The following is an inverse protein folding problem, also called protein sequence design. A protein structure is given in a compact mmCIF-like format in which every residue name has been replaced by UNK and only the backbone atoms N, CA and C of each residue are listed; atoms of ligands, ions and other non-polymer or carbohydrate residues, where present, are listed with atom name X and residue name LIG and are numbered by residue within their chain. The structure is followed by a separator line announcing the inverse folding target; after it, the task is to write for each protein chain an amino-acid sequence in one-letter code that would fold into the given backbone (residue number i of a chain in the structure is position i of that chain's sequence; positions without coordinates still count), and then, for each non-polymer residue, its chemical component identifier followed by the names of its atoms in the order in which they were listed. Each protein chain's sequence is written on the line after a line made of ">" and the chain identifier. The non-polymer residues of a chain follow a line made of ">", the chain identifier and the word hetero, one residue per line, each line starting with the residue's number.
data_IF_689361946480
#
_entry.id   IF_689361946480
#
_cell.length_a   1.000
_cell.length_b   1.000
_cell.length_c   1.000
_cell.angle_alpha   90.00
_cell.angle_beta   90.00
_cell.angle_gamma   90.00
#
_symmetry.space_group_name_H-M   'P 1'
#
loop_
_entity.id
_entity.type
_entity.pdbx_description
1 polymer ?
#
# COMPACT_ATOMS: atom_id res chain seq x y z
N UNK A 1 12.58 30.46 -22.84
CA UNK A 1 11.48 30.96 -22.65
C UNK A 1 11.06 30.83 -21.57
N UNK A 2 10.59 32.19 -20.71
CA UNK A 2 9.80 32.01 -19.58
C UNK A 2 8.69 31.07 -19.06
N UNK A 3 8.66 30.29 -18.10
CA UNK A 3 7.95 29.34 -17.45
C UNK A 3 6.25 30.17 -17.44
N UNK A 4 5.00 29.27 -18.12
CA UNK A 4 3.83 29.46 -17.95
C UNK A 4 3.52 29.41 -16.47
N UNK A 5 3.33 30.28 -15.79
CA UNK A 5 2.89 30.91 -14.59
C UNK A 5 1.35 31.22 -14.89
N UNK A 6 0.39 30.22 -15.62
CA UNK A 6 -1.10 30.15 -15.25
C UNK A 6 -1.55 29.94 -13.67
N UNK A 7 -1.90 30.70 -12.86
CA UNK A 7 -2.69 30.64 -12.06
C UNK A 7 -3.92 30.97 -12.60
N UNK A 8 -4.67 29.98 -12.63
CA UNK A 8 -6.15 29.95 -12.65
C UNK A 8 -6.82 29.54 -11.24
N UNK A 9 -6.82 30.77 -10.02
CA UNK A 9 -7.90 30.04 -8.98
C UNK A 9 -6.87 30.10 -8.13
N UNK A 10 -5.38 29.98 -7.93
CA UNK A 10 -4.21 29.75 -6.69
C UNK A 10 -3.62 28.06 -7.02
N UNK A 11 -4.35 27.51 -8.45
CA UNK A 11 -4.09 26.20 -8.69
C UNK A 11 -2.75 25.80 -9.00
N UNK A 12 -1.92 25.20 -8.65
CA UNK A 12 -0.25 25.13 -9.50
C UNK A 12 -0.75 23.98 -10.34
N UNK A 13 -0.13 24.46 -11.93
CA UNK A 13 -0.78 23.16 -12.82
C UNK A 13 0.60 22.32 -13.08
N UNK A 14 0.92 21.55 -13.35
CA UNK A 14 2.38 20.76 -13.20
C UNK A 14 2.07 19.40 -13.79
N UNK A 15 3.55 18.97 -14.49
CA UNK A 15 3.48 17.78 -14.79
C UNK A 15 4.34 16.85 -13.75
N UNK A 16 3.44 15.66 -13.47
CA UNK A 16 3.57 14.29 -12.48
C UNK A 16 4.11 13.28 -13.11
N UNK A 17 4.78 12.64 -12.60
CA UNK A 17 5.23 11.01 -12.76
C UNK A 17 5.16 10.07 -11.63
N UNK A 18 4.65 8.89 -11.77
CA UNK A 18 4.27 7.72 -11.08
C UNK A 18 5.60 7.05 -11.00
N UNK A 19 5.62 6.96 -10.17
CA UNK A 19 7.30 5.44 -10.01
C UNK A 19 6.80 4.36 -9.68
N UNK A 20 6.53 3.39 -10.37
CA UNK A 20 6.55 1.63 -10.60
C UNK A 20 5.27 1.53 -11.53
N UNK A 21 4.69 0.57 -11.76
CA UNK A 21 3.89 0.13 -12.92
C UNK A 21 3.35 -1.27 -12.32
N UNK A 22 2.31 -1.14 -11.10
CA UNK A 22 1.96 -2.26 -10.53
C UNK A 22 0.53 -1.92 -10.54
N UNK A 23 -0.81 -2.61 -10.12
CA UNK A 23 -1.93 -2.03 -9.59
C UNK A 23 -1.63 -0.80 -8.97
N UNK A 24 -1.67 -0.89 -7.85
CA UNK A 24 -1.49 0.31 -7.17
C UNK A 24 -0.93 1.56 -8.11
N UNK A 25 -0.17 1.25 -8.57
CA UNK A 25 0.71 2.68 -9.26
C UNK A 25 -0.45 2.46 -10.69
N UNK A 26 -0.95 1.57 -11.24
CA UNK A 26 -2.04 2.09 -12.05
C UNK A 26 -2.87 2.82 -11.78
N UNK A 27 -3.71 2.45 -10.21
CA UNK A 27 -4.09 3.39 -9.50
C UNK A 27 -4.61 4.48 -9.49
N UNK A 28 -3.33 4.89 -9.21
CA UNK A 28 -2.44 6.31 -8.87
C UNK A 28 -2.54 7.38 -10.22
N UNK A 29 -2.08 6.82 -10.93
CA UNK A 29 -1.97 7.11 -12.46
C UNK A 29 -3.12 7.41 -12.94
N UNK A 30 -4.21 6.32 -13.03
CA UNK A 30 -5.48 6.59 -12.82
C UNK A 30 -6.74 8.00 -12.26
N UNK A 31 -5.98 7.98 -11.00
CA UNK A 31 -6.84 9.42 -10.39
C UNK A 31 -5.63 10.63 -10.59
N UNK A 32 -4.87 10.52 -10.55
CA UNK A 32 -3.86 11.91 -11.09
C UNK A 32 -3.96 12.36 -12.06
N UNK A 33 -4.40 11.50 -13.75
CA UNK A 33 -5.11 11.79 -14.81
C UNK A 33 -6.53 12.54 -15.13
N UNK A 34 -7.26 12.36 -13.59
CA UNK A 34 -8.64 13.26 -13.45
C UNK A 34 -8.14 14.71 -12.80
N UNK A 35 -6.93 14.42 -12.05
CA UNK A 35 -6.56 15.97 -11.80
C UNK A 35 -6.76 16.96 -12.48
N UNK A 36 -7.42 18.04 -12.31
CA UNK A 36 -7.26 19.52 -13.35
C UNK A 36 -5.99 19.98 -13.02
N UNK A 37 -5.26 19.68 -11.97
CA UNK A 37 -3.46 20.43 -11.44
C UNK A 37 -2.83 19.34 -12.54
N UNK A 38 -2.66 18.70 -13.18
CA UNK A 38 -1.91 17.49 -13.82
C UNK A 38 -1.69 17.92 -14.91
N UNK A 39 -0.85 18.79 -15.96
CA UNK A 39 -0.70 19.07 -17.24
C UNK A 39 -0.26 17.44 -18.30
N UNK A 40 0.36 16.98 -17.88
CA UNK A 40 1.49 15.57 -18.02
C UNK A 40 1.59 15.10 -17.15
N UNK A 41 1.18 13.76 -17.30
CA UNK A 41 1.27 12.35 -16.70
C UNK A 41 2.22 11.30 -17.16
N UNK A 42 3.44 10.78 -16.25
CA UNK A 42 4.24 10.05 -17.17
C UNK A 42 4.19 8.86 -15.63
N UNK A 43 4.62 7.82 -16.48
CA UNK A 43 4.90 6.62 -15.49
C UNK A 43 6.17 6.03 -15.33
N UNK A 44 6.75 5.91 -14.88
CA UNK A 44 8.12 5.46 -14.86
C UNK A 44 8.34 3.97 -13.73
N UNK A 45 8.78 2.92 -14.21
CA UNK A 45 8.56 2.61 -16.14
C UNK A 45 7.34 2.41 -16.62
N UNK A 46 5.92 2.35 -15.63
CA UNK A 46 4.79 2.20 -15.56
C UNK A 46 4.63 0.41 -16.53
N UNK A 47 3.60 0.68 -17.03
CA UNK A 47 2.76 -0.78 -18.19
C UNK A 47 2.25 -0.42 -19.11
N UNK A 48 1.85 -1.86 -19.83
CA UNK A 48 1.61 -0.86 -21.17
C UNK A 48 -0.40 -0.57 -20.75
N UNK A 49 -0.85 -1.28 -19.50
CA UNK A 49 -2.21 -0.49 -19.29
C UNK A 49 -2.28 1.10 -18.41
N UNK A 50 -0.99 1.36 -18.27
CA UNK A 50 -1.04 2.68 -17.61
C UNK A 50 -0.32 3.50 -18.41
N UNK A 51 -0.21 3.02 -20.08
CA UNK A 51 -0.02 3.65 -21.32
C UNK A 51 -1.19 4.45 -21.61
N UNK A 52 -2.26 3.98 -20.96
CA UNK A 52 -3.35 4.44 -21.63
C UNK A 52 -3.77 5.71 -20.86
N UNK A 53 -3.18 6.15 -20.15
CA UNK A 53 -3.64 7.29 -19.23
C UNK A 53 -2.36 8.58 -18.64
N UNK A 54 -1.13 7.61 -19.42
CA UNK A 54 0.24 8.48 -19.00
C UNK A 54 1.28 8.15 -20.06
N UNK A 55 1.99 9.04 -20.05
CA UNK A 55 3.27 8.40 -21.15
C UNK A 55 3.98 7.81 -20.01
N UNK A 56 4.32 6.51 -20.66
CA UNK A 56 5.68 5.25 -19.71
C UNK A 56 6.96 5.62 -20.40
N UNK A 57 7.73 5.84 -19.53
CA UNK A 57 9.22 5.73 -19.64
C UNK A 57 10.10 4.85 -19.38
N UNK A 58 10.72 4.40 -20.28
CA UNK A 58 11.33 2.89 -19.38
C UNK A 58 12.70 3.00 -19.39
N UNK A 59 12.48 3.20 -17.82
CA UNK A 59 14.16 3.49 -17.06
C UNK A 59 13.97 2.17 -16.13
N UNK A 60 14.96 1.21 -15.64
CA UNK A 60 14.26 0.91 -14.79
C UNK A 60 13.90 0.95 -13.22
N UNK A 61 13.31 0.63 -12.13
CA UNK A 61 12.70 0.74 -11.11
C UNK A 61 14.38 1.23 -10.39
N UNK A 62 15.10 0.42 -10.19
CA UNK A 62 16.27 0.08 -9.69
C UNK A 62 17.64 1.29 -10.20
N UNK A 63 17.03 1.98 -10.83
CA UNK A 63 18.36 3.11 -11.48
C UNK A 63 18.07 4.07 -11.07
N UNK A 64 17.64 4.87 -9.71
CA UNK A 64 17.20 5.61 -9.10
C UNK A 64 17.78 7.15 -9.62
N UNK A 65 19.24 7.19 -10.00
CA UNK A 65 19.79 8.44 -10.38
C UNK A 65 19.03 8.68 -12.01
N UNK A 66 18.88 7.76 -12.74
CA UNK A 66 18.39 7.81 -14.33
C UNK A 66 16.98 8.02 -14.17
N UNK A 67 15.91 7.90 -13.49
CA UNK A 67 14.64 8.23 -12.90
C UNK A 67 14.23 9.80 -12.78
N UNK A 68 15.75 10.41 -11.65
CA UNK A 68 15.74 11.72 -11.07
C UNK A 68 15.99 12.21 -12.04
N UNK A 69 16.84 11.70 -12.95
CA UNK A 69 17.91 13.08 -13.95
C UNK A 69 16.94 13.09 -14.68
N UNK A 70 15.86 12.10 -15.41
CA UNK A 70 15.18 12.27 -16.51
C UNK A 70 13.88 13.28 -16.27
N UNK A 71 13.42 13.00 -14.84
CA UNK A 71 12.65 14.09 -14.61
C UNK A 71 12.84 15.79 -14.23
N UNK A 72 13.99 15.68 -13.89
CA UNK A 72 14.71 16.92 -14.07
C UNK A 72 14.87 17.73 -15.17
N UNK A 73 15.28 16.66 -15.93
CA UNK A 73 15.32 17.51 -17.70
C UNK A 73 14.35 17.83 -18.48
N UNK A 74 13.73 16.68 -17.99
CA UNK A 74 11.80 16.93 -19.35
C UNK A 74 11.39 17.89 -18.25
N UNK A 75 11.62 18.80 -16.84
CA UNK A 75 10.90 19.35 -16.01
C UNK A 75 9.69 18.75 -15.41
N UNK A 76 9.31 17.59 -15.19
CA UNK A 76 8.55 17.25 -14.34
C UNK A 76 8.62 18.23 -12.79
N UNK A 77 7.75 18.43 -12.29
CA UNK A 77 7.53 19.29 -10.86
C UNK A 77 7.61 18.13 -9.53
N UNK A 78 6.62 17.22 -9.83
CA UNK A 78 6.51 15.76 -8.49
C UNK A 78 6.81 14.83 -9.17
N UNK A 79 7.58 14.14 -8.12
CA UNK A 79 7.30 12.66 -8.33
C UNK A 79 6.19 11.75 -7.19
N UNK A 80 6.01 11.09 -7.70
CA UNK A 80 4.47 10.29 -6.88
C UNK A 80 5.19 8.43 -6.28
N UNK A 81 5.90 8.26 -5.46
CA UNK A 81 6.74 7.16 -5.64
C UNK A 81 5.98 6.04 -4.85
N UNK A 82 5.17 4.78 -6.13
CA UNK A 82 4.28 4.02 -5.62
C UNK A 82 5.26 3.11 -4.34
N UNK A 83 5.75 1.98 -5.22
CA UNK A 83 6.91 1.16 -4.37
C UNK A 83 7.85 1.62 -3.10
N UNK A 84 8.40 0.72 -1.82
CA UNK A 84 8.42 0.49 -0.88
C UNK A 84 10.19 1.26 -1.23
N UNK A 85 10.47 0.06 -2.27
CA UNK A 85 12.28 -0.48 -2.48
C UNK A 85 12.82 1.28 -2.92
N UNK A 86 12.80 1.86 -3.57
CA UNK A 86 13.19 3.36 -3.96
C UNK A 86 12.85 3.74 -2.80
N UNK A 87 11.81 4.23 -2.27
CA UNK A 87 11.88 5.08 -1.08
C UNK A 87 12.93 4.84 0.11
N UNK A 88 13.46 3.47 0.19
CA UNK A 88 14.14 3.06 1.36
C UNK A 88 15.33 2.78 0.44
N UNK A 89 15.84 3.07 -0.14
CA UNK A 89 17.07 3.19 -1.13
C UNK A 89 17.59 4.88 -1.13
N UNK A 90 16.06 6.36 -0.93
CA UNK A 90 16.86 7.18 -1.01
C UNK A 90 16.60 7.90 -1.85
N UNK A 91 15.45 7.99 -2.73
CA UNK A 91 14.86 8.35 -4.69
C UNK A 91 14.12 9.73 -3.94
N UNK A 92 13.43 9.78 -2.71
CA UNK A 92 12.86 11.35 -2.02
C UNK A 92 14.22 12.08 -2.09
N UNK A 93 15.09 11.81 -1.63
CA UNK A 93 17.04 12.59 -1.37
C UNK A 93 17.37 12.89 -2.74
N UNK A 94 17.41 11.85 -3.39
CA UNK A 94 17.89 12.15 -4.96
C UNK A 94 17.32 13.17 -5.60
N UNK A 95 15.72 12.99 -5.09
CA UNK A 95 14.84 14.20 -6.09
C UNK A 95 15.05 15.27 -5.40
N UNK A 96 14.80 15.53 -4.21
CA UNK A 96 14.66 16.67 -3.81
C UNK A 96 16.21 17.62 -3.51
N UNK A 97 17.44 16.62 -3.82
CA UNK A 97 18.47 17.57 -4.16
C UNK A 97 18.59 17.78 -5.72
N UNK A 98 18.27 17.23 -6.56
CA UNK A 98 17.96 18.32 -7.85
C UNK A 98 16.42 19.20 -7.92
N UNK A 99 15.88 19.50 -6.83
CA UNK A 99 14.68 20.16 -6.80
C UNK A 99 13.38 19.88 -7.66
N UNK A 100 13.50 18.61 -7.06
CA UNK A 100 11.96 18.39 -7.76
C UNK A 100 11.24 17.66 -6.50
N UNK A 101 9.66 18.12 -6.36
CA UNK A 101 9.02 17.55 -5.46
C UNK A 101 8.72 16.55 -5.24
N UNK A 102 8.68 15.60 -3.98
CA UNK A 102 8.56 14.01 -4.02
C UNK A 102 6.93 14.11 -3.05
N UNK A 103 6.37 13.03 -3.95
CA UNK A 103 5.04 12.62 -2.49
C UNK A 103 5.76 11.34 -2.29
N UNK A 104 6.40 11.09 -0.89
CA UNK A 104 7.11 10.22 -0.58
C UNK A 104 8.34 10.09 0.15
N UNK A 105 8.36 9.52 1.56
CA UNK A 105 9.24 9.84 2.96
C UNK A 105 10.63 9.80 2.23
N UNK A 106 11.42 10.68 2.56
CA UNK A 106 12.85 10.41 2.18
C UNK A 106 13.49 8.96 3.15
N UNK A 107 14.74 8.96 3.03
CA UNK A 107 14.93 7.68 3.36
C UNK A 107 15.36 7.11 4.69
N UNK A 108 15.15 8.21 5.52
CA UNK A 108 15.30 8.18 7.07
C UNK A 108 14.03 7.69 7.67
N UNK A 109 12.98 9.01 6.81
CA UNK A 109 11.73 8.41 7.39
C UNK A 109 10.86 7.06 6.92
N UNK A 110 11.30 6.46 5.47
CA UNK A 110 11.16 5.28 4.93
C UNK A 110 11.09 4.17 5.68
N UNK A 111 12.21 4.79 6.80
CA UNK A 111 12.98 3.03 8.08
C UNK A 111 11.32 2.86 8.83
N UNK A 112 10.26 3.39 8.97
CA UNK A 112 9.16 3.44 9.37
C UNK A 112 8.28 2.17 8.64
N UNK A 113 8.71 1.28 6.97
CA UNK A 113 8.81 0.18 6.70
C UNK A 113 9.88 -0.86 6.39
N UNK A 114 11.12 0.23 5.80
CA UNK A 114 12.15 -0.60 5.92
C UNK A 114 12.72 -1.49 7.25
N UNK A 115 12.46 -0.85 8.62
CA UNK A 115 13.28 -1.29 9.72
C UNK A 115 12.17 -1.89 11.03
N UNK A 116 11.58 -3.32 11.13
CA UNK A 116 10.59 -3.14 12.05
C UNK A 116 11.00 -2.66 13.27
N UNK A 117 12.17 -3.11 13.83
CA UNK A 117 13.08 -2.77 15.05
C UNK A 117 12.70 -0.92 14.94
N UNK A 118 13.07 -0.36 14.06
CA UNK A 118 13.73 0.93 14.06
C UNK A 118 11.84 1.67 14.56
N UNK A 119 10.83 1.36 13.73
CA UNK A 119 9.05 1.25 13.67
C UNK A 119 8.75 0.74 15.25
N UNK A 120 9.14 -0.24 16.15
CA UNK A 120 8.84 -0.98 17.19
C UNK A 120 9.58 0.30 18.42
N UNK A 121 11.05 0.64 18.03
CA UNK A 121 11.20 1.13 19.05
C UNK A 121 10.64 2.56 19.25
N UNK A 122 10.61 3.56 17.86
CA UNK A 122 10.05 4.78 17.90
C UNK A 122 8.51 4.62 18.69
N UNK A 123 7.64 3.66 18.47
CA UNK A 123 6.16 3.19 19.23
C UNK A 123 6.33 3.34 20.70
N UNK A 124 7.47 2.62 20.83
CA UNK A 124 7.96 2.31 22.33
C UNK A 124 8.40 3.73 23.16
N UNK A 125 8.98 4.29 22.32
CA UNK A 125 9.75 5.75 23.10
C UNK A 125 8.36 6.81 22.94
N UNK A 126 7.12 6.77 21.82
CA UNK A 126 6.26 7.94 22.10
C UNK A 126 4.93 7.07 22.11
N UNK A 127 4.97 5.59 23.25
CA UNK A 127 3.61 5.12 23.68
C UNK A 127 2.57 4.79 22.47
N UNK A 128 3.08 4.51 21.36
CA UNK A 128 1.96 4.13 20.39
C UNK A 128 1.67 2.65 20.66
N UNK A 129 0.21 2.67 20.75
CA UNK A 129 -0.26 1.00 21.02
C UNK A 129 0.38 0.40 19.90
N UNK A 130 1.30 -0.95 20.35
CA UNK A 130 1.32 -1.86 19.13
C UNK A 130 1.71 -3.31 20.24
N UNK A 131 1.92 -4.40 19.76
CA UNK A 131 2.62 -5.81 20.22
C UNK A 131 3.54 -5.70 20.91
N UNK A 132 3.74 -6.46 22.33
CA UNK A 132 4.75 -6.40 22.66
C UNK A 132 5.88 -7.43 21.90
N UNK A 133 6.94 -6.89 22.20
CA UNK A 133 7.82 -7.28 21.50
C UNK A 133 8.67 -7.58 22.06
N UNK A 134 10.24 -8.34 21.49
CA UNK A 134 11.71 -7.76 21.34
C UNK A 134 12.58 -8.48 20.51
N UNK A 135 13.63 -7.60 19.93
CA UNK A 135 14.29 -7.91 18.36
C UNK A 135 15.91 -8.58 18.93
N UNK A 136 16.12 -9.48 18.42
CA UNK A 136 16.99 -10.47 18.33
C UNK A 136 18.17 -10.34 17.19
N UNK A 137 19.53 -10.65 17.12
CA UNK A 137 20.69 -10.80 16.31
C UNK A 137 21.23 -12.48 16.86
N UNK A 138 20.73 -12.98 17.86
CA UNK A 138 21.08 -14.62 17.97
C UNK A 138 19.70 -15.08 18.29
N UNK A 139 19.96 -16.35 17.41
CA UNK A 139 18.73 -17.47 16.98
C UNK A 139 18.43 -17.85 18.45
N UNK A 140 19.64 -18.27 19.30
CA UNK A 140 19.60 -18.89 20.35
C UNK A 140 19.00 -18.24 21.69
N UNK A 141 19.00 -17.03 21.51
CA UNK A 141 18.21 -16.05 22.55
C UNK A 141 16.85 -15.56 22.36
N UNK A 142 17.09 -15.81 20.71
CA UNK A 142 15.49 -15.41 20.23
C UNK A 142 14.49 -16.82 20.38
N UNK A 143 15.14 -18.40 20.35
CA UNK A 143 14.09 -19.55 20.44
C UNK A 143 14.00 -19.41 22.56
N UNK A 144 14.66 -18.79 23.31
CA UNK A 144 14.62 -19.06 24.56
C UNK A 144 13.53 -18.23 24.77
N UNK A 145 13.49 -16.64 24.40
CA UNK A 145 12.85 -15.76 24.39
C UNK A 145 11.43 -16.61 23.77
N UNK A 146 10.84 -17.15 23.21
CA UNK A 146 9.43 -18.11 22.35
C UNK A 146 9.33 -19.12 23.05
N UNK A 147 10.52 -19.65 23.76
CA UNK A 147 9.76 -20.55 25.22
C UNK A 147 9.32 -20.27 26.41
N UNK A 148 10.01 -19.11 26.84
CA UNK A 148 9.56 -18.22 28.09
C UNK A 148 7.61 -17.31 27.85
N UNK A 149 7.84 -17.20 26.17
CA UNK A 149 6.72 -16.41 26.31
C UNK A 149 5.42 -17.19 25.66
N UNK A 150 6.04 -18.58 25.21
CA UNK A 150 4.93 -19.70 24.47
C UNK A 150 4.17 -18.91 23.27
N UNK A 151 3.36 -19.74 22.84
CA UNK A 151 2.61 -19.54 21.51
C UNK A 151 1.02 -19.49 21.95
N UNK A 152 0.01 -18.66 21.20
CA UNK A 152 0.69 -18.39 19.87
C UNK A 152 1.47 -17.15 19.61
N UNK A 153 2.34 -17.01 18.68
CA UNK A 153 3.36 -15.83 18.74
C UNK A 153 3.94 -15.62 17.30
N UNK A 154 4.19 -14.43 17.23
CA UNK A 154 4.18 -14.24 16.07
C UNK A 154 5.96 -13.67 15.72
N UNK A 155 6.84 -14.17 13.97
CA UNK A 155 8.22 -14.25 14.14
C UNK A 155 8.33 -13.33 12.54
N UNK A 156 9.33 -12.18 12.92
CA UNK A 156 9.46 -10.88 11.69
C UNK A 156 10.39 -10.74 11.20
N UNK A 157 10.71 -11.20 10.32
CA UNK A 157 12.20 -10.77 9.42
C UNK A 157 11.98 -9.39 10.00
N UNK A 158 13.19 -8.51 10.14
CA UNK A 158 13.25 -7.24 10.13
C UNK A 158 13.17 -5.86 9.17
N UNK A 159 14.26 -6.80 7.94
CA UNK A 159 14.04 -5.68 6.89
C UNK A 159 12.61 -5.81 5.68
N UNK A 160 12.92 -5.42 4.75
CA UNK A 160 11.75 -5.64 3.47
C UNK A 160 11.94 -7.00 2.90
N UNK A 161 10.61 -7.89 3.24
CA UNK A 161 10.71 -9.03 3.10
C UNK A 161 9.31 -9.77 2.19
N UNK A 162 9.11 -8.77 1.46
CA UNK A 162 8.10 -8.83 0.16
C UNK A 162 6.45 -9.56 1.03
N UNK A 163 5.76 -8.82 2.08
CA UNK A 163 5.27 -9.04 2.49
C UNK A 163 5.43 -10.93 3.18
N UNK A 164 6.59 -11.72 3.21
CA UNK A 164 6.60 -13.36 3.29
C UNK A 164 7.54 -13.26 4.98
N UNK A 165 8.25 -12.00 5.32
CA UNK A 165 8.74 -12.19 6.36
C UNK A 165 8.35 -12.40 7.66
N UNK A 166 6.73 -12.65 7.27
CA UNK A 166 5.86 -12.69 8.96
C UNK A 166 5.61 -14.09 8.95
N UNK A 167 5.58 -14.90 9.98
CA UNK A 167 5.50 -16.20 10.73
C UNK A 167 4.27 -15.92 12.06
N UNK A 168 3.08 -16.02 11.57
CA UNK A 168 1.97 -16.50 12.88
C UNK A 168 2.03 -17.96 13.02
N UNK A 169 3.04 -18.03 14.28
CA UNK A 169 2.78 -19.51 14.90
C UNK A 169 2.02 -19.46 16.07
N UNK A 170 1.00 -20.57 15.44
CA UNK A 170 0.54 -21.76 16.85
C UNK A 170 0.97 -22.23 17.94
N UNK A 171 2.05 -22.81 17.48
CA UNK A 171 3.31 -23.43 18.11
C UNK A 171 4.22 -23.49 18.48
N UNK A 172 4.79 -23.85 19.45
CA UNK A 172 6.33 -23.25 19.92
C UNK A 172 7.50 -23.49 18.25
N UNK A 173 6.59 -25.07 18.44
CA UNK A 173 7.58 -25.62 17.23
C UNK A 173 8.08 -24.99 16.18
N UNK A 174 6.66 -24.62 15.54
CA UNK A 174 6.50 -23.51 14.33
C UNK A 174 7.14 -22.59 14.61
N UNK A 175 7.01 -21.33 15.73
CA UNK A 175 8.04 -20.13 15.91
C UNK A 175 9.76 -20.51 16.34
N UNK A 176 10.12 -21.53 16.25
CA UNK A 176 11.57 -22.12 16.25
C UNK A 176 11.85 -22.47 15.16
N UNK A 177 11.49 -23.07 14.28
CA UNK A 177 11.36 -23.49 12.72
C UNK A 177 11.68 -21.97 12.02
N UNK A 178 10.74 -20.93 12.51
CA UNK A 178 10.75 -19.28 11.29
C UNK A 178 12.23 -18.96 11.85
N UNK A 179 12.33 -19.07 13.12
CA UNK A 179 13.58 -18.47 13.65
C UNK A 179 14.69 -19.24 13.02
N UNK A 180 14.73 -20.36 12.93
CA UNK A 180 15.84 -21.10 12.08
C UNK A 180 15.46 -20.70 10.49
N UNK A 181 14.54 -20.81 9.85
CA UNK A 181 14.41 -20.10 8.81
C UNK A 181 14.92 -18.88 8.42
N UNK A 182 14.59 -18.28 9.16
CA UNK A 182 15.16 -16.80 9.49
C UNK A 182 16.40 -16.12 9.44
N UNK A 183 17.12 -17.08 10.18
CA UNK A 183 18.31 -16.48 10.73
C UNK A 183 19.51 -17.18 10.29
N UNK A 184 19.00 -18.66 10.89
CA UNK A 184 20.52 -20.02 10.33
C UNK A 184 20.40 -20.21 8.48
N UNK A 185 19.12 -20.17 7.94
CA UNK A 185 19.32 -20.87 6.47
C UNK A 185 19.02 -19.53 5.77
N UNK A 186 19.31 -18.40 6.10
CA UNK A 186 19.08 -17.01 5.88
C UNK A 186 17.96 -16.30 4.04
N UNK A 187 16.97 -17.30 4.16
CA UNK A 187 15.75 -17.33 3.41
C UNK A 187 15.32 -15.92 3.00
N UNK A 188 15.77 -14.73 3.46
CA UNK A 188 15.43 -13.76 3.37
C UNK A 188 16.76 -12.54 3.37
N UNK A 189 18.55 -13.51 3.11
CA UNK A 189 19.20 -12.79 3.25
C UNK A 189 19.64 -11.96 4.41
N UNK A 190 19.87 -10.63 3.92
CA UNK A 190 20.15 -10.20 5.48
C UNK A 190 18.64 -8.98 5.96
N UNK A 191 17.65 -9.39 5.77
CA UNK A 191 16.59 -8.95 6.31
C UNK A 191 15.86 -9.35 7.42
N UNK A 192 16.55 -11.17 7.19
CA UNK A 192 16.79 -11.67 8.30
C UNK A 192 17.68 -11.65 9.08
N UNK A 193 18.70 -11.47 9.12
CA UNK A 193 19.93 -11.46 9.94
C UNK A 193 19.47 -10.63 11.50
N UNK A 194 18.34 -9.66 11.50
CA UNK A 194 17.98 -9.53 12.59
C UNK A 194 15.79 -9.97 12.57
N UNK A 195 15.81 -10.29 13.91
CA UNK A 195 14.01 -10.59 13.65
C UNK A 195 13.59 -9.47 14.86
N UNK A 196 12.26 -9.86 14.87
CA UNK A 196 11.19 -9.33 15.80
C UNK A 196 10.67 -10.41 16.41
N UNK A 197 10.46 -10.38 17.42
CA UNK A 197 9.62 -11.73 17.88
C UNK A 197 7.95 -10.81 18.82
N UNK A 198 7.17 -11.19 18.22
CA UNK A 198 5.90 -10.06 19.08
C UNK A 198 4.72 -10.97 19.66
N UNK A 199 4.27 -10.44 20.59
CA UNK A 199 2.46 -11.17 20.92
C UNK A 199 1.48 -11.30 19.87
N UNK A 200 1.02 -12.29 19.60
CA UNK A 200 -0.06 -12.55 18.75
C UNK A 200 -1.74 -11.72 19.35
N UNK A 201 -1.61 -10.69 18.69
CA UNK A 201 -2.99 -9.55 18.98
C UNK A 201 -4.11 -10.31 18.48
N UNK A 202 -5.27 -10.30 18.98
CA UNK A 202 -6.42 -10.86 18.59
C UNK A 202 -7.61 -10.37 18.46
N UNK A 203 -7.69 -9.74 17.25
CA UNK A 203 -8.87 -8.74 16.44
C UNK A 203 -9.32 -8.85 15.35
N UNK A 204 -9.48 -8.08 15.17
CA UNK A 204 -9.88 -7.96 13.06
C UNK A 204 -8.88 -6.90 12.66
N UNK A 205 -7.92 -7.05 11.93
CA UNK A 205 -7.41 -5.97 11.04
C UNK A 205 -7.65 -5.04 10.24
N UNK A 206 -7.19 -3.77 9.83
CA UNK A 206 -7.72 -3.23 8.99
C UNK A 206 -6.68 -1.80 9.09
N UNK A 207 -6.81 -1.14 8.12
CA UNK A 207 -6.29 -0.11 7.54
C UNK A 207 -6.53 1.09 7.33
N UNK A 208 -5.87 2.08 7.88
CA UNK A 208 -6.10 3.73 7.72
C UNK A 208 -5.01 4.59 7.38
N UNK A 209 -4.64 4.73 5.92
CA UNK A 209 -3.80 5.40 5.52
C UNK A 209 -3.84 7.00 5.87
N UNK A 210 -2.98 7.90 5.64
CA UNK A 210 -2.78 9.36 5.69
C UNK A 210 -1.98 10.03 4.99
N UNK A 211 -2.77 11.22 4.31
CA UNK A 211 -1.84 12.05 3.98
C UNK A 211 -1.21 12.70 4.94
N UNK A 212 0.41 13.32 4.84
CA UNK A 212 0.94 13.73 6.20
C UNK A 212 2.01 14.53 5.02
N UNK A 213 2.28 15.87 5.65
CA UNK A 213 2.92 17.36 5.08
C UNK A 213 4.32 17.10 5.76
N UNK A 214 4.53 16.30 7.26
CA UNK A 214 5.41 16.97 8.03
C UNK A 214 4.86 17.31 9.32
N UNK A 215 3.89 17.51 9.22
CA UNK A 215 3.56 18.29 10.81
C UNK A 215 2.02 18.08 10.52
N UNK A 216 1.01 18.09 9.71
CA UNK A 216 -0.66 17.87 9.23
C UNK A 216 -1.05 16.33 8.60
N UNK A 217 -1.92 15.64 9.17
CA UNK A 217 -2.12 14.50 9.19
C UNK A 217 -3.61 14.42 8.80
N UNK A 218 -3.88 13.83 7.60
CA UNK A 218 -5.02 14.18 7.35
C UNK A 218 -5.52 12.36 6.85
N UNK A 219 -6.13 11.58 7.73
CA UNK A 219 -6.67 10.22 7.39
C UNK A 219 -7.02 10.56 5.79
N UNK A 220 -7.24 9.17 5.62
CA UNK A 220 -8.51 8.50 4.37
C UNK A 220 -9.32 7.49 5.07
N UNK A 221 -10.37 7.32 4.18
CA UNK A 221 -11.34 6.53 4.15
C UNK A 221 -10.63 5.32 4.76
N UNK A 222 -10.84 4.35 5.70
CA UNK A 222 -10.84 2.99 6.32
C UNK A 222 -10.75 2.53 4.80
N UNK A 223 -9.90 1.09 5.30
CA UNK A 223 -9.81 0.15 4.43
C UNK A 223 -9.67 -1.74 5.14
N UNK A 224 -10.14 -2.53 4.70
CA UNK A 224 -9.89 -3.50 5.00
C UNK A 224 -9.16 -4.39 3.71
N UNK A 225 -8.35 -5.35 3.83
CA UNK A 225 -7.94 -6.25 2.96
C UNK A 225 -8.03 -7.28 3.03
N UNK A 226 -7.32 -8.41 2.15
CA UNK A 226 -7.55 -9.74 2.68
C UNK A 226 -6.22 -10.70 2.40
N UNK A 227 -5.51 -11.28 3.34
CA UNK A 227 -4.45 -11.53 2.54
C UNK A 227 -4.34 -13.27 2.17
N UNK A 228 -5.67 -13.93 2.60
CA UNK A 228 -5.19 -15.41 2.81
C UNK A 228 -5.37 -15.76 0.78
N UNK A 229 -5.10 -16.28 0.46
CA UNK A 229 -5.18 -16.98 -1.07
C UNK A 229 -6.83 -17.23 -1.35
N UNK A 230 -7.28 -17.94 -0.04
CA UNK A 230 -8.51 -18.92 0.06
C UNK A 230 -9.87 -18.15 0.59
N UNK A 231 -11.18 -18.67 0.72
CA UNK A 231 -12.28 -17.71 1.02
C UNK A 231 -12.12 -18.70 2.40
N UNK A 232 -12.42 -17.76 3.38
CA UNK A 232 -12.38 -17.83 5.07
C UNK A 232 -11.02 -17.69 5.47
N UNK A 233 -10.21 -16.74 4.88
CA UNK A 233 -8.87 -16.55 5.45
C UNK A 233 -7.98 -18.14 5.33
N UNK A 234 -8.34 -19.08 4.63
CA UNK A 234 -7.61 -20.17 4.63
C UNK A 234 -6.34 -20.12 3.35
N UNK A 235 -5.41 -21.12 3.61
CA UNK A 235 -4.13 -21.27 2.71
C UNK A 235 -3.20 -19.91 2.84
N UNK A 236 -1.88 -19.95 2.04
CA UNK A 236 -0.79 -19.09 2.31
C UNK A 236 -1.00 -17.27 2.22
N UNK A 237 -0.13 -16.51 2.89
CA UNK A 237 -0.81 -15.50 2.54
C UNK A 237 0.01 -15.20 0.87
N UNK A 238 -1.08 -13.63 1.28
CA UNK A 238 -0.12 -13.21 -0.30
C UNK A 238 -0.28 -11.76 -0.03
N UNK A 239 0.21 -11.03 -1.42
CA UNK A 239 -0.07 -9.72 -1.38
C UNK A 239 -1.27 -9.12 -1.00
N UNK A 240 -2.36 -9.68 -0.95
CA UNK A 240 -4.03 -9.13 -0.59
C UNK A 240 -4.92 -10.12 -1.53
N UNK A 241 -5.72 -10.00 -1.49
CA UNK A 241 -6.54 -10.59 -2.59
C UNK A 241 -8.00 -9.93 -2.96
N UNK A 242 -7.97 -8.97 -2.04
CA UNK A 242 -9.43 -7.85 -2.32
C UNK A 242 -8.83 -7.00 -1.13
N UNK A 243 -9.90 -5.97 -1.52
CA UNK A 243 -10.18 -5.05 -0.02
C UNK A 243 -11.39 -4.07 -0.48
N UNK A 244 -11.80 -3.27 0.43
CA UNK A 244 -12.98 -3.16 0.10
C UNK A 244 -12.58 -1.34 1.19
N UNK A 245 -13.60 -0.37 1.10
CA UNK A 245 -13.76 0.67 1.73
C UNK A 245 -14.93 1.45 1.69
N UNK A 246 -15.62 2.12 2.99
CA UNK A 246 -15.27 1.75 4.13
C UNK A 246 -14.94 0.58 4.70
N UNK A 247 -13.97 0.58 6.22
CA UNK A 247 -13.95 -0.65 6.58
C UNK A 247 -14.91 -0.02 7.70
N UNK A 248 -16.48 -1.40 7.95
CA UNK A 248 -17.07 -0.80 9.11
C UNK A 248 -16.77 -0.85 10.86
N UNK A 249 -15.41 -1.77 10.46
CA UNK A 249 -14.73 -2.07 12.01
C UNK A 249 -14.05 -0.79 12.66
N UNK A 250 -13.78 -0.06 11.55
CA UNK A 250 -13.04 1.29 12.02
C UNK A 250 -14.60 2.25 12.20
N UNK A 251 -14.68 2.04 13.34
CA UNK A 251 -15.67 3.03 13.57
C UNK A 251 -15.57 4.81 13.97
N UNK A 252 -15.71 5.88 13.78
CA UNK A 252 -15.77 7.00 14.45
C UNK A 252 -14.98 7.58 15.33
N UNK A 253 -15.46 6.53 16.54
CA UNK A 253 -14.67 6.34 17.93
C UNK A 253 -13.02 5.79 17.64
N UNK A 254 -12.74 4.96 17.00
CA UNK A 254 -11.71 4.29 16.64
C UNK A 254 -11.25 4.52 15.52
N UNK A 255 -11.55 5.49 14.93
CA UNK A 255 -10.98 6.78 13.87
C UNK A 255 -10.07 7.93 14.56
N UNK A 256 -10.62 8.17 15.22
CA UNK A 256 -10.28 9.28 16.34
C UNK A 256 -9.29 8.94 17.08
N UNK A 257 -9.28 7.74 18.11
CA UNK A 257 -8.49 6.97 18.62
C UNK A 257 -7.01 7.31 17.71
N UNK A 258 -6.98 5.94 16.71
CA UNK A 258 -5.83 5.94 16.24
C UNK A 258 -5.15 7.60 15.66
N UNK A 259 -6.11 8.42 15.29
CA UNK A 259 -5.41 9.55 15.06
C UNK A 259 -4.59 10.37 16.27
N UNK A 260 -5.13 10.33 17.14
CA UNK A 260 -4.68 10.62 18.56
C UNK A 260 -3.35 10.04 18.80
N UNK A 261 -3.36 8.46 19.10
CA UNK A 261 -2.62 7.77 19.66
C UNK A 261 -2.44 6.85 19.17
N UNK A 262 -2.13 6.88 17.90
CA UNK A 262 -0.80 6.22 16.92
C UNK A 262 -0.74 7.46 15.29
N UNK A 263 -1.14 8.29 14.68
CA UNK A 263 -0.73 8.69 13.57
C UNK A 263 0.37 9.92 14.28
N UNK A 264 -0.39 10.57 15.16
CA UNK A 264 0.32 12.14 15.75
C UNK A 264 1.25 11.89 16.60
N UNK A 265 1.35 10.80 17.39
CA UNK A 265 2.86 10.40 18.26
C UNK A 265 3.66 10.18 17.34
N UNK A 266 3.69 9.34 16.36
CA UNK A 266 4.26 8.65 15.58
C UNK A 266 5.35 10.14 14.12
N UNK A 267 3.78 10.51 13.87
CA UNK A 267 4.41 11.93 12.89
C UNK A 267 5.71 13.28 13.77
N UNK A 268 4.98 13.45 14.64
CA UNK A 268 5.35 14.36 16.23
C UNK A 268 7.20 13.41 16.84
N UNK A 269 6.54 12.05 16.95
CA UNK A 269 8.06 11.64 17.47
C UNK A 269 9.22 11.62 16.50
N UNK A 270 8.83 11.45 15.27
CA UNK A 270 9.88 11.45 14.15
C UNK A 270 10.39 12.90 13.91
N UNK A 271 9.31 13.58 13.86
CA UNK A 271 9.84 14.78 14.24
C UNK A 271 11.28 14.93 15.21
N UNK A 272 11.04 15.17 16.44
CA UNK A 272 11.55 14.80 17.35
C UNK A 272 12.85 14.11 17.25
N UNK A 273 13.04 13.25 16.84
CA UNK A 273 14.05 12.57 16.03
C UNK A 273 14.60 12.79 14.87
N UNK A 274 14.36 14.33 14.42
CA UNK A 274 14.90 15.42 13.55
C UNK A 274 14.71 14.39 11.99
N UNK A 275 13.60 13.75 12.29
CA UNK A 275 13.01 13.13 10.74
C UNK A 275 11.71 13.95 10.74
N UNK A 276 11.15 14.20 9.03
CA UNK A 276 10.61 14.92 8.53
C UNK A 276 9.09 13.98 7.78
N UNK A 277 8.13 13.39 7.80
CA UNK A 277 7.72 12.51 7.33
C UNK A 277 6.96 13.65 6.46
N UNK A 278 6.64 12.78 4.94
CA UNK A 278 6.16 13.68 3.83
C UNK A 278 5.32 12.52 2.88
N UNK A 279 4.04 12.58 2.81
CA UNK A 279 3.93 11.26 1.83
C UNK A 279 2.84 10.41 2.83
N UNK A 280 2.53 9.33 1.83
CA UNK A 280 1.40 8.69 2.74
C UNK A 280 2.00 7.73 3.48
N UNK A 281 1.31 7.77 5.32
CA UNK A 281 1.67 6.99 6.06
C UNK A 281 0.76 6.21 6.28
N UNK A 282 1.14 4.37 6.01
CA UNK A 282 -0.29 3.50 6.14
C UNK A 282 0.03 2.85 7.47
N UNK A 283 -1.26 3.06 8.31
CA UNK A 283 -1.26 1.94 9.50
C UNK A 283 -1.62 1.10 9.47
N UNK A 284 -0.99 0.25 9.54
CA UNK A 284 -1.73 -1.60 9.38
C UNK A 284 -2.32 -1.77 11.09
N UNK A 285 -3.56 -2.22 11.44
CA UNK A 285 -4.23 -2.05 12.76
C UNK A 285 -4.59 -3.54 12.92
N UNK A 286 -4.99 -3.47 13.96
CA UNK A 286 -5.66 -4.65 14.48
C UNK A 286 -6.50 -4.09 15.95
N UNK A 287 -7.84 -4.08 14.97
CA UNK A 287 -8.80 -3.56 16.54
C UNK A 287 -9.35 -4.86 17.69
N UNK A 288 -8.36 -4.30 18.59
CA UNK A 288 -8.38 -5.42 19.79
C UNK A 288 -9.55 -5.16 20.34
N UNK A 289 -9.66 -5.80 21.20
CA UNK A 289 -10.92 -5.60 22.47
C UNK A 289 -10.28 -4.67 23.58
N UNK A 290 -9.13 -4.19 23.68
CA UNK A 290 -8.08 -2.75 24.04
C UNK A 290 -8.29 -1.67 23.48
N UNK A 291 -8.98 -1.82 22.13
CA UNK A 291 -8.71 -0.89 21.07
C UNK A 291 -7.66 -0.59 19.97
N UNK A 292 -7.44 0.05 19.34
CA UNK A 292 -6.84 -0.43 17.43
C UNK A 292 -5.12 -0.43 18.73
N UNK A 293 -4.70 -1.48 17.53
CA UNK A 293 -2.96 -0.97 18.03
C UNK A 293 -2.24 -1.41 16.48
N UNK A 294 -1.31 -1.00 16.75
CA UNK A 294 -0.91 -1.10 15.13
C UNK A 294 -0.16 -2.51 15.30
N UNK A 295 -0.13 -2.80 13.82
CA UNK A 295 0.77 -4.18 13.49
C UNK A 295 1.62 -4.12 12.65
N UNK A 296 1.78 -2.91 11.83
CA UNK A 296 3.07 -2.51 10.99
C UNK A 296 2.71 -0.87 10.39
N UNK A 297 3.68 -0.26 10.67
CA UNK A 297 3.23 0.34 9.27
C UNK A 297 4.16 0.51 8.06
N UNK A 298 3.63 0.75 6.93
CA UNK A 298 4.42 1.53 5.25
C UNK A 298 4.48 2.39 5.00
N UNK A 299 5.21 3.02 4.31
CA UNK A 299 5.38 4.31 4.08
C UNK A 299 5.15 4.90 2.71
N UNK A 300 4.03 3.94 2.13
CA UNK A 300 3.53 4.56 0.49
C UNK A 300 2.06 3.73 0.88
N UNK A 301 1.52 4.12 -0.14
CA UNK A 301 0.18 3.69 -0.57
C UNK A 301 -0.20 1.98 -0.66
N UNK A 302 -1.23 1.23 0.00
CA UNK A 302 -1.14 -0.06 0.04
C UNK A 302 -1.63 -0.64 -1.40
N UNK A 303 -1.39 -1.86 -1.47
CA UNK A 303 -1.92 -2.61 -2.97
C UNK A 303 -2.57 -4.08 -2.32
N UNK A 304 -3.76 -4.20 -1.97
CA UNK A 304 -4.94 -3.41 -2.98
C UNK A 304 -5.75 -2.69 -2.87
N UNK A 305 -5.22 -1.72 -1.01
CA UNK A 305 -6.02 -1.05 -0.40
C UNK A 305 -6.66 -0.22 -1.43
N UNK A 306 -5.36 0.55 -2.12
CA UNK A 306 -5.70 1.84 -3.03
C UNK A 306 -6.99 1.99 -4.44
N UNK A 307 -6.47 0.96 -4.50
CA UNK A 307 -7.51 0.45 -5.34
C UNK A 307 -9.12 0.47 -4.95
N UNK A 308 -9.55 0.09 -3.58
CA UNK A 308 -10.68 0.71 -3.43
C UNK A 308 -10.69 1.99 -2.64
N UNK A 309 -9.59 2.38 -1.96
CA UNK A 309 -10.05 4.22 -1.48
C UNK A 309 -9.72 5.06 -2.38
N UNK A 310 -9.17 5.07 -3.37
CA UNK A 310 -9.00 6.24 -4.16
C UNK A 310 -9.92 6.62 -5.00
N UNK A 311 -10.77 5.48 -5.57
CA UNK A 311 -12.35 5.82 -6.45
C UNK A 311 -13.31 6.43 -5.39
N UNK A 312 -13.22 6.33 -4.36
CA UNK A 312 -13.70 7.54 -3.27
C UNK A 312 -13.64 8.48 -3.01
N UNK A 313 -11.91 8.79 -3.33
CA UNK A 313 -11.48 10.55 -3.09
C UNK A 313 -12.35 11.55 -4.04
N UNK A 314 -12.95 12.55 -3.86
CA UNK A 314 -13.46 13.20 -3.97
C UNK A 314 -12.78 14.73 -4.19
N UNK A 315 -11.87 14.62 -5.05
CA UNK A 315 -10.90 15.88 -4.82
C UNK A 315 -9.51 15.88 -6.10
N UNK A 316 -8.42 16.79 -6.21
CA UNK A 316 -7.30 16.86 -6.85
C UNK A 316 -6.50 16.09 -6.18
N UNK A 317 -5.89 15.38 -6.37
CA UNK A 317 -5.16 13.77 -5.77
C UNK A 317 -3.33 14.69 -6.15
N UNK A 318 -3.64 15.25 -7.15
CA UNK A 318 -2.32 16.08 -7.65
C UNK A 318 -1.84 16.89 -6.58
N UNK A 319 -2.70 18.07 -6.42
CA UNK A 319 -2.72 19.00 -5.43
C UNK A 319 -2.26 18.43 -3.84
N UNK A 320 -3.45 17.59 -3.19
CA UNK A 320 -2.97 17.17 -2.05
C UNK A 320 -1.98 16.49 -2.08
N UNK A 321 -1.19 16.13 -2.94
CA UNK A 321 0.27 15.01 -2.82
C UNK A 321 1.53 16.39 -2.86
N UNK A 322 1.23 17.09 -3.97
CA UNK A 322 1.78 18.36 -4.19
C UNK A 322 1.97 18.89 -2.45
N UNK A 323 0.77 19.52 -1.80
CA UNK A 323 0.40 20.27 -0.77
C UNK A 323 1.44 19.45 0.60
N UNK A 324 1.79 18.05 -0.03
CA UNK A 324 2.28 17.21 1.05
C UNK A 324 3.70 17.11 0.74
N UNK A 325 3.93 17.28 -0.23
CA UNK A 325 5.76 17.93 -0.35
C UNK A 325 6.16 19.23 0.02
N UNK A 326 5.02 20.12 -0.48
CA UNK A 326 5.50 21.19 0.50
C UNK A 326 5.21 21.78 1.77
N UNK A 327 4.66 20.61 2.42
CA UNK A 327 4.34 21.05 3.82
C UNK A 327 3.12 22.88 4.21
N UNK A 328 2.46 21.93 3.33
CA UNK A 328 1.12 23.30 2.70
C UNK A 328 -0.45 22.10 3.50
N UNK A 329 -0.40 21.18 3.30
CA UNK A 329 -1.55 20.36 3.61
C UNK A 329 -2.32 21.18 4.33
N UNK A 330 -3.42 20.81 3.92
CA UNK A 330 -4.87 21.69 4.74
C UNK A 330 -5.95 19.96 4.96
N UNK A 331 -7.07 20.18 6.16
CA UNK A 331 -7.87 18.86 5.80
C UNK A 331 -8.75 19.00 5.08
N UNK A 332 -9.16 20.69 4.52
CA UNK A 332 -10.50 20.86 3.38
C UNK A 332 -9.71 20.60 2.35
N UNK A 333 -8.25 20.16 1.81
CA UNK A 333 -8.33 19.52 1.05
C UNK A 333 -8.63 17.92 0.58
N UNK A 334 -9.15 17.57 1.12
CA UNK A 334 -9.31 16.42 0.98
C UNK A 334 -11.08 16.32 1.16
N UNK A 335 -11.56 15.54 0.22
CA UNK A 335 -13.18 15.11 0.65
C UNK A 335 -13.32 13.68 -0.32
N UNK A 336 -14.28 12.80 0.66
CA UNK A 336 -14.95 11.83 0.22
C UNK A 336 -16.14 11.82 -0.02
N UNK A 337 -16.49 10.47 -1.11
CA UNK A 337 -17.98 10.69 -1.87
C UNK A 337 -18.26 9.84 -0.87
N UNK A 338 -19.64 10.11 -0.33
CA UNK A 338 -20.53 9.08 0.13
C UNK A 338 -20.93 8.09 -0.38
N UNK A 339 -19.88 6.98 -0.58
CA UNK A 339 -20.49 5.55 -1.31
C UNK A 339 -19.49 4.83 -0.75
N UNK A 340 -19.36 3.71 -1.17
CA UNK A 340 -18.41 2.69 -0.93
C UNK A 340 -17.82 1.57 -2.03
N UNK A 341 -16.28 1.22 -1.85
CA UNK A 341 -16.04 0.48 -3.49
C UNK A 341 -15.61 -0.64 -2.50
N UNK A 342 -15.32 -1.84 -4.00
CA UNK A 342 -14.71 -3.26 -3.66
C UNK A 342 -14.19 -3.56 -4.20
N UNK A 343 -12.85 -3.66 -4.40
CA UNK A 343 -11.42 -4.38 -5.17
C UNK A 343 -11.14 -5.82 -4.65
N UNK A 344 -11.84 -6.68 -6.24
CA UNK A 344 -11.56 -7.93 -6.38
C UNK A 344 -10.22 -8.19 -6.90
N UNK A 345 -9.17 -8.89 -6.71
CA UNK A 345 -8.14 -9.30 -7.25
C UNK A 345 -8.53 -10.88 -7.95
N UNK A 346 -8.02 -10.33 -9.08
CA UNK A 346 -7.77 -12.05 -9.99
C UNK A 346 -6.27 -12.02 -10.03
N UNK A 347 -6.13 -13.45 -9.33
CA UNK A 347 -4.74 -14.07 -9.88
C UNK A 347 -4.51 -15.02 -10.54
N UNK A 348 -3.04 -15.17 -10.94
CA UNK A 348 -2.63 -16.09 -12.06
C UNK A 348 -2.82 -17.49 -11.19
N UNK A 349 -2.63 -18.63 -12.11
CA UNK A 349 -2.47 -20.30 -11.65
C UNK A 349 -1.14 -20.26 -10.83
N UNK A 350 -1.01 -21.06 -9.99
CA UNK A 350 0.02 -21.45 -8.89
C UNK A 350 0.68 -19.93 -8.18
N UNK A 351 0.04 -18.68 -8.09
CA UNK A 351 -0.13 -17.63 -7.10
C UNK A 351 -0.41 -18.57 -5.83
N UNK A 352 0.41 -17.88 -4.81
CA UNK A 352 1.42 -16.88 -4.53
C UNK A 352 2.73 -17.78 -4.72
N UNK A 353 2.74 -19.47 -4.80
CA UNK A 353 3.98 -19.66 -4.75
C UNK A 353 4.71 -19.65 -5.64
N UNK A 354 3.87 -19.17 -7.13
CA UNK A 354 4.84 -19.14 -8.71
C UNK A 354 3.59 -18.46 -9.22
N UNK A 355 3.93 -18.30 -10.48
CA UNK A 355 2.84 -17.27 -11.58
C UNK A 355 2.95 -18.17 -12.79
N UNK A 356 1.76 -18.30 -13.47
CA UNK A 356 1.80 -18.23 -15.02
C UNK A 356 1.51 -17.40 -15.80
N UNK A 357 2.42 -16.88 -16.66
CA UNK A 357 2.91 -16.04 -17.75
C UNK A 357 2.00 -15.63 -18.93
N UNK A 358 1.56 -15.16 -19.70
CA UNK A 358 1.15 -15.36 -20.95
C UNK A 358 -0.20 -15.89 -21.21
N UNK A 359 -1.00 -16.41 -20.56
CA UNK A 359 -2.71 -16.07 -20.70
C UNK A 359 -3.37 -15.15 -21.16
N UNK A 360 -4.05 -15.44 -22.07
CA UNK A 360 -5.03 -14.70 -22.86
C UNK A 360 -6.03 -13.73 -21.92
N UNK A 361 -6.02 -12.55 -21.44
CA UNK A 361 -7.12 -11.97 -20.80
C UNK A 361 -8.51 -11.93 -21.68
N UNK A 362 -9.51 -12.33 -21.13
CA UNK A 362 -11.16 -11.92 -22.57
C UNK A 362 -11.84 -11.38 -21.42
N UNK A 363 -12.52 -10.53 -21.92
CA UNK A 363 -13.82 -10.11 -21.61
C UNK A 363 -13.55 -8.57 -20.80
N UNK A 364 -12.60 -7.89 -20.46
CA UNK A 364 -12.40 -6.48 -20.26
C UNK A 364 -12.68 -5.70 -21.02
N UNK A 365 -13.16 -5.44 -22.30
CA UNK A 365 -14.06 -4.93 -23.07
C UNK A 365 -15.71 -5.01 -22.71
N UNK A 366 -16.47 -6.42 -22.02
CA UNK A 366 -17.86 -6.25 -21.22
C UNK A 366 -17.39 -5.74 -20.00
N UNK A 367 -16.85 -5.33 -19.32
CA UNK A 367 -17.44 -4.88 -18.25
C UNK A 367 -17.95 -3.32 -17.94
N UNK A 368 -19.03 -3.23 -16.74
CA UNK A 368 -19.93 -1.97 -17.08
C UNK A 368 -18.76 -1.06 -17.13
N UNK A 369 -19.23 0.25 -17.97
CA UNK A 369 -18.21 1.56 -17.72
C UNK A 369 -18.12 2.20 -16.64
N UNK A 370 -18.99 2.48 -16.21
CA UNK A 370 -19.57 3.27 -14.75
C UNK A 370 -19.45 2.81 -13.57
N UNK A 371 -18.65 3.18 -12.84
CA UNK A 371 -18.43 3.22 -11.73
C UNK A 371 -17.66 1.40 -11.28
N UNK A 372 -17.43 1.52 -12.68
CA UNK A 372 -16.35 -0.17 -12.40
C UNK A 372 -15.07 0.05 -13.45
N UNK A 373 -13.65 -0.10 -12.31
CA UNK A 373 -12.69 -0.14 -13.08
C UNK A 373 -12.12 -1.30 -12.56
N UNK A 374 -10.82 -1.31 -13.90
CA UNK A 374 -10.19 -2.77 -14.41
C UNK A 374 -8.56 -2.10 -13.85
N UNK A 375 -7.54 -2.55 -12.51
CA UNK A 375 -6.47 -1.80 -12.67
C UNK A 375 -5.96 -3.51 -12.62
N UNK A 376 -4.73 -2.68 -13.76
CA UNK A 376 -3.91 -3.96 -14.08
C UNK A 376 -2.76 -3.92 -12.77
N UNK A 377 -2.14 -5.16 -13.10
CA UNK A 377 -1.12 -5.43 -12.03
C UNK A 377 -0.22 -6.48 -12.81
N UNK A 378 -0.06 -7.62 -12.84
CA UNK A 378 0.80 -8.43 -13.57
C UNK A 378 0.05 -9.28 -15.21
N UNK A 379 -0.19 -7.48 -15.95
CA UNK A 379 -0.25 -7.96 -17.34
C UNK A 379 0.80 -7.02 -18.15
N UNK A 380 0.67 -8.17 -19.39
CA UNK A 380 1.36 -7.70 -20.88
C UNK A 380 0.65 -7.61 -22.20
N UNK A 381 1.00 -6.65 -22.84
CA UNK A 381 0.37 -6.56 -23.71
C UNK A 381 1.40 -7.09 -25.08
N UNK A 382 0.41 -8.12 -25.76
CA UNK A 382 0.80 -9.19 -26.71
C UNK A 382 -0.11 -9.35 -28.07
N UNK A 383 0.50 -9.07 -29.35
CA UNK A 383 -0.18 -9.16 -30.37
C UNK A 383 -2.19 -8.48 -29.95
N UNK A 384 -1.32 -7.61 -29.84
CA UNK A 384 -2.70 -6.10 -29.22
C UNK A 384 -3.87 -6.55 -28.35
N UNK A 385 -3.02 -7.96 -27.22
CA UNK A 385 -4.14 -8.17 -26.16
C UNK A 385 -3.22 -7.98 -24.97
N UNK A 386 -4.31 -8.39 -23.75
CA UNK A 386 -3.37 -8.34 -22.70
C UNK A 386 -3.55 -9.70 -22.11
N UNK A 387 -2.16 -10.13 -21.56
CA UNK A 387 -2.04 -11.40 -21.12
C UNK A 387 -1.54 -11.49 -19.55
N UNK A 388 -1.68 -12.49 -18.98
CA UNK A 388 -1.18 -12.71 -17.64
C UNK A 388 0.29 -12.25 -17.48
N UNK A 389 0.82 -11.63 -16.63
CA UNK A 389 2.43 -11.50 -16.61
C UNK A 389 2.88 -11.51 -14.79
N UNK A 390 2.45 -11.90 -14.09
CA UNK A 390 2.60 -11.75 -12.60
C UNK A 390 1.57 -12.42 -11.93
N UNK A 391 1.74 -12.36 -10.54
CA UNK A 391 0.67 -13.40 -9.83
C UNK A 391 -0.31 -12.53 -9.67
N UNK A 392 -0.55 -11.51 -9.06
CA UNK A 392 -1.79 -10.62 -9.15
C UNK A 392 -1.61 -10.13 -10.65
N UNK A 393 -3.01 -10.50 -11.16
CA UNK A 393 -3.12 -10.13 -12.39
C UNK A 393 -4.09 -8.81 -12.55
N UNK A 394 -4.97 -8.66 -12.41
CA UNK A 394 -5.98 -7.77 -12.08
C UNK A 394 -6.64 -7.61 -10.66
N UNK A 395 -6.98 -6.06 -10.66
CA UNK A 395 -8.32 -5.77 -9.50
C UNK A 395 -9.15 -5.42 -10.24
N UNK A 396 -10.54 -6.07 -9.89
CA UNK A 396 -11.65 -5.40 -10.07
C UNK A 396 -12.61 -4.30 -9.46
N UNK A 397 -12.51 -3.13 -9.61
CA UNK A 397 -13.08 -2.19 -8.69
C UNK A 397 -14.69 -1.70 -8.87
N UNK A 398 -15.49 -1.87 -7.92
CA UNK A 398 -16.70 -1.30 -8.31
C UNK A 398 -17.01 -0.39 -7.35
N UNK A 399 -17.53 0.96 -7.59
CA UNK A 399 -17.95 1.40 -6.40
C UNK A 399 -19.71 1.48 -6.81
N UNK A 400 -20.23 1.94 -5.05
CA UNK A 400 -21.69 1.88 -5.23
C UNK A 400 -22.62 2.87 -4.20
N UNK A 401 -23.87 3.24 -3.89
CA UNK A 401 -23.98 3.60 -2.54
C UNK A 401 -23.78 3.43 -1.59
N UNK A 402 -23.33 2.17 -1.39
CA UNK A 402 -23.62 0.84 -0.18
C UNK A 402 -22.50 -0.04 -0.22
N UNK A 403 -22.01 -0.78 0.76
CA UNK A 403 -20.73 -1.70 0.48
C UNK A 403 -21.71 -2.92 0.09
N UNK A 404 -22.83 -3.16 -0.09
CA UNK A 404 -23.36 -4.40 -0.40
C UNK A 404 -23.51 -4.44 -1.56
N UNK A 405 -23.84 -3.49 -2.23
CA UNK A 405 -24.10 -2.86 -3.43
C UNK A 405 -22.70 -3.14 -4.69
N UNK A 406 -21.61 -2.15 -3.54
CA UNK A 406 -20.37 -2.15 -4.33
C UNK A 406 -19.70 -4.03 -4.51
N UNK A 407 -19.97 -4.70 -3.57
CA UNK A 407 -19.44 -5.91 -4.00
C UNK A 407 -20.24 -6.76 -4.64
N UNK A 408 -21.36 -6.47 -4.78
CA UNK A 408 -22.31 -7.25 -6.02
C UNK A 408 -22.12 -6.99 -7.67
N UNK A 409 -21.67 -5.36 -7.70
CA UNK A 409 -21.09 -4.94 -8.75
C UNK A 409 -19.99 -5.02 -9.22
N UNK A 410 -19.10 -5.80 -8.01
CA UNK A 410 -17.85 -5.88 -8.48
C UNK A 410 -17.56 -7.17 -9.13
N UNK A 411 -18.42 -8.32 -8.27
CA UNK A 411 -18.30 -9.20 -8.81
C UNK A 411 -19.15 -10.10 -9.58
N UNK A 412 -20.14 -9.29 -9.90
CA UNK A 412 -20.76 -9.10 -11.35
C UNK A 412 -19.69 -9.13 -12.74
N UNK A 413 -18.69 -8.23 -12.34
CA UNK A 413 -17.64 -7.59 -13.53
C UNK A 413 -16.95 -8.39 -13.52
N UNK A 414 -16.31 -9.39 -12.31
CA UNK A 414 -15.57 -10.38 -12.53
C UNK A 414 -15.58 -11.41 -13.34
N UNK A 415 -17.06 -11.76 -13.23
CA UNK A 415 -17.72 -13.21 -14.06
C UNK A 415 -17.74 -12.63 -15.52
N UNK A 416 -17.15 -11.91 -16.21
CA UNK A 416 -17.28 -11.03 -17.47
C UNK A 416 -15.42 -11.06 -17.83
N UNK A 417 -14.78 -11.49 -17.09
CA UNK A 417 -13.40 -11.42 -17.67
C UNK A 417 -13.18 -13.01 -17.00
N UNK A 418 -12.25 -13.25 -17.92
CA UNK A 418 -12.00 -14.63 -17.86
C UNK A 418 -9.94 -15.05 -18.49
N UNK A 419 -9.14 -15.91 -17.86
CA UNK A 419 -8.22 -16.31 -18.35
C UNK A 419 -7.61 -17.56 -17.56
N UNK A 420 -7.09 -18.64 -17.94
CA UNK A 420 -6.74 -20.03 -17.74
C UNK A 420 -6.41 -19.59 -16.43
N UNK A 421 -6.61 -20.92 -15.55
CA UNK A 421 -6.20 -20.91 -14.09
C UNK A 421 -6.41 -19.68 -13.28
N UNK A 422 -7.36 -18.33 -13.55
CA UNK A 422 -7.52 -18.00 -12.75
C UNK A 422 -8.02 -18.11 -11.10
N UNK A 423 -7.19 -17.60 -10.21
CA UNK A 423 -8.16 -17.38 -9.04
C UNK A 423 -8.57 -16.23 -8.16
N UNK A 424 -9.79 -16.40 -7.36
CA UNK A 424 -10.74 -15.51 -6.68
C UNK A 424 -11.17 -16.23 -5.85
N UNK A 425 -11.07 -14.99 -5.01
CA UNK A 425 -11.94 -15.30 -3.48
C UNK A 425 -13.39 -15.12 -3.69
N UNK A 426 -13.97 -15.34 -3.02
CA UNK A 426 -16.14 -15.07 -3.52
C UNK A 426 -16.33 -14.69 -1.92
N UNK A 427 -15.42 -14.29 -1.36
CA UNK A 427 -15.97 -13.67 -0.18
C UNK A 427 -15.28 -12.55 -0.04
N UNK A 428 -14.93 -11.80 -0.62
CA UNK A 428 -14.51 -10.02 -0.52
C UNK A 428 -15.50 -9.33 -0.17
N UNK A 429 -14.91 -8.62 1.02
CA UNK A 429 -16.07 -7.77 1.63
C UNK A 429 -16.48 -8.37 2.69
N UNK A 430 -17.24 -9.80 2.52
CA UNK A 430 -17.97 -10.46 3.61
C UNK A 430 -18.02 -9.95 4.91
N UNK A 431 -16.68 -9.75 5.38
CA UNK A 431 -16.29 -9.47 6.97
C UNK A 431 -17.13 -8.00 7.40
N UNK A 432 -16.79 -6.80 6.54
CA UNK A 432 -17.84 -5.80 6.31
C UNK A 432 -19.25 -6.03 6.71
N UNK A 433 -19.90 -6.50 5.89
CA UNK A 433 -20.96 -6.87 5.61
C UNK A 433 -21.88 -7.45 7.32
N UNK A 434 -20.73 -7.83 7.83
CA UNK A 434 -21.02 -8.43 9.61
C UNK A 434 -21.60 -7.13 10.51
N UNK A 435 -20.63 -6.11 10.05
CA UNK A 435 -20.72 -5.16 11.07
C UNK A 435 -21.92 -3.98 10.75
N UNK A 436 -23.10 -4.52 9.59
CA UNK A 436 -23.62 -3.73 9.02
C UNK A 436 -25.30 -4.47 9.28
N UNK A 437 -25.00 -5.37 9.61
CA UNK A 437 -26.32 -5.97 10.39
C UNK A 437 -26.99 -6.04 11.31
#
# INVERSE_FOLDING_TARGET
>A
IPGRTGSEGGRKIMKVAVIGGGGREHTLAWKLAQSPSVDKLYAIPGSAAMSEVAQCVDIALSDLDAITDYAKNEGIDMLVVGPEVPLTEGIADLAQAKGLAVFGPNKAAAQMEGSKVFAKNLMKKYHVPTAAYASFTDGEAAKAYIKEQGAPIVVKADGLAAGKGVVVAQTEAEAIEAVNAMMEDHIFGASGGRIVIEECMVGEEASLLAFVDGKTIVPMISAQDHKRIFDNDEGPNTGGMGAYAPAPVVTPEIRKEVEEKILKPVVDGLKQEGITYQGCLYAGLMITADGPKVVEFNCRFGDPETQAVLPLLDGDLAQIMYACAKGTLTADMVHWKDAAACCVIMASAGYPASSHKGDVISGLDAVDKEDVMVFHSGTAKKDGQYVTNGGRVLGVTAVAGDLKSAIEKAYANVKRIHFDGQQVRSDIGAKGLKHLK
#
